data_IF_469256559955
#
_entry.id   IF_469256559955
#
_cell.length_a   1.000
_cell.length_b   1.000
_cell.length_c   1.000
_cell.angle_alpha   90.00
_cell.angle_beta   90.00
_cell.angle_gamma   90.00
#
_symmetry.space_group_name_H-M   'P 1'
#
loop_
_entity.id
_entity.type
_entity.pdbx_description
1 polymer ?
#
# COMPACT_ATOMS: atom_id res chain seq x y z
N UNK A 1 10.77 11.39 -4.68
CA UNK A 1 9.13 11.67 -4.82
C UNK A 1 8.00 11.39 -3.39
N UNK A 2 7.14 12.11 -3.97
CA UNK A 2 6.23 12.40 -2.94
C UNK A 2 5.30 11.39 -3.35
N UNK A 3 4.32 10.52 -2.62
CA UNK A 3 3.24 9.69 -3.25
C UNK A 3 1.86 10.13 -2.75
N UNK A 4 0.79 10.36 -3.59
CA UNK A 4 -0.72 10.96 -3.21
C UNK A 4 -0.43 12.20 -2.25
N UNK A 5 0.95 12.78 -2.76
CA UNK A 5 1.25 14.30 -1.73
C UNK A 5 1.87 14.45 -0.09
N UNK A 6 1.38 13.69 -0.11
CA UNK A 6 1.68 12.64 1.07
C UNK A 6 2.67 12.50 1.60
N UNK A 7 3.23 10.75 1.04
CA UNK A 7 4.12 10.24 1.47
C UNK A 7 6.09 10.46 1.06
N UNK A 8 6.40 10.53 1.30
CA UNK A 8 7.71 11.49 0.96
C UNK A 8 8.93 9.90 0.47
N UNK A 9 8.72 9.22 -0.39
CA UNK A 9 9.52 8.42 -0.58
C UNK A 9 11.00 8.73 -0.02
N UNK A 10 11.52 7.44 0.70
CA UNK A 10 12.88 7.64 1.90
C UNK A 10 14.01 7.25 0.76
N UNK A 11 13.58 5.57 0.77
CA UNK A 11 13.99 3.76 0.30
C UNK A 11 13.58 3.21 -0.42
N UNK A 12 13.39 2.26 -1.75
CA UNK A 12 13.16 1.01 -1.96
C UNK A 12 13.23 0.07 -0.91
N UNK A 13 12.20 -0.94 -0.23
CA UNK A 13 12.57 -1.65 0.67
C UNK A 13 12.97 -3.01 -0.65
N UNK A 14 11.76 -3.02 -1.39
CA UNK A 14 11.65 -4.58 -2.00
C UNK A 14 11.25 -4.28 -3.33
N UNK A 15 11.31 -5.13 -4.29
CA UNK A 15 10.85 -5.45 -5.28
C UNK A 15 10.78 -7.01 -5.82
N UNK A 16 9.36 -7.33 -6.59
CA UNK A 16 9.19 -8.87 -7.03
C UNK A 16 8.75 -8.26 -8.73
N UNK A 17 8.27 -9.91 -9.09
CA UNK A 17 7.49 -9.91 -10.36
C UNK A 17 6.46 -8.88 -10.47
N UNK A 18 5.41 -8.58 -9.35
CA UNK A 18 4.20 -7.91 -9.61
C UNK A 18 4.44 -6.12 -9.30
N UNK A 19 5.39 -5.86 -7.96
CA UNK A 19 5.49 -4.70 -7.45
C UNK A 19 6.60 -4.45 -7.10
N UNK A 20 6.90 -3.30 -6.83
CA UNK A 20 7.87 -2.58 -5.52
C UNK A 20 7.06 -1.84 -4.34
N UNK A 21 8.01 -1.82 -3.16
CA UNK A 21 7.54 -1.71 -2.40
C UNK A 21 9.15 -0.38 -1.93
N UNK A 22 8.36 0.65 -0.90
CA UNK A 22 9.27 1.61 -0.75
C UNK A 22 8.64 1.95 0.56
N UNK A 23 10.09 2.09 1.55
CA UNK A 23 9.45 3.46 3.06
C UNK A 23 9.56 4.60 2.59
N UNK A 24 8.54 4.91 3.04
CA UNK A 24 8.09 6.20 2.83
C UNK A 24 7.72 6.81 4.59
N UNK A 25 7.69 8.38 4.63
CA UNK A 25 7.48 9.41 5.53
C UNK A 25 6.18 9.90 5.63
N UNK A 26 5.15 9.67 6.14
CA UNK A 26 3.92 10.41 6.33
C UNK A 26 4.15 11.91 6.54
N UNK A 27 3.51 12.77 5.46
CA UNK A 27 3.68 14.27 5.79
C UNK A 27 2.74 14.54 7.69
N UNK A 28 3.20 15.04 8.12
CA UNK A 28 2.70 15.29 9.63
C UNK A 28 2.89 14.42 10.61
N UNK A 29 3.59 13.01 9.97
CA UNK A 29 3.45 12.54 11.45
C UNK A 29 5.29 11.82 11.25
N UNK A 30 5.74 11.65 12.40
CA UNK A 30 6.65 11.07 12.32
C UNK A 30 7.46 9.72 11.86
N UNK A 31 6.10 8.84 11.50
CA UNK A 31 6.28 7.55 11.89
C UNK A 31 6.65 7.50 10.00
N UNK A 32 6.80 6.28 9.69
CA UNK A 32 7.00 5.46 8.41
C UNK A 32 6.39 4.15 8.11
N UNK A 33 5.93 4.19 6.93
CA UNK A 33 4.88 3.54 5.90
C UNK A 33 5.43 2.76 5.15
N UNK A 34 5.30 1.87 5.20
CA UNK A 34 5.30 1.04 3.47
C UNK A 34 4.37 1.20 2.16
N UNK A 35 4.87 1.61 1.32
CA UNK A 35 4.21 1.69 0.27
C UNK A 35 4.51 0.64 -0.72
N UNK A 36 3.73 0.02 -1.10
CA UNK A 36 3.34 -0.96 -1.87
C UNK A 36 2.94 -0.92 -3.35
N UNK A 37 3.65 -0.18 -4.61
CA UNK A 37 3.56 0.36 -5.74
C UNK A 37 3.02 -0.89 -6.82
N UNK A 38 1.37 -1.12 -7.67
CA UNK A 38 1.48 -2.89 -7.94
C UNK A 38 1.60 -2.10 -9.99
N UNK A 39 2.20 -3.09 -10.32
CA UNK A 39 1.69 -2.91 -11.92
C UNK A 39 0.71 -2.66 -12.51
N UNK A 40 0.50 -1.59 -13.35
CA UNK A 40 -0.22 -1.44 -14.39
C UNK A 40 -1.15 -2.11 -14.92
N UNK A 41 -0.60 -3.25 -15.62
CA UNK A 41 -1.46 -3.93 -16.65
C UNK A 41 -2.72 -4.46 -15.91
N UNK A 42 -3.80 -4.69 -16.31
CA UNK A 42 -4.74 -4.98 -15.65
C UNK A 42 -5.23 -6.55 -14.93
N UNK A 43 -4.36 -7.64 -15.56
CA UNK A 43 -4.39 -8.26 -14.85
C UNK A 43 -3.59 -8.05 -12.96
N UNK A 44 -2.47 -7.41 -12.64
CA UNK A 44 -2.10 -6.89 -11.63
C UNK A 44 -2.93 -5.80 -10.83
N UNK A 45 -3.96 -5.44 -11.67
CA UNK A 45 -4.43 -4.24 -11.52
C UNK A 45 -5.73 -4.85 -10.32
N UNK A 46 -6.16 -5.82 -11.33
CA UNK A 46 -7.29 -7.25 -10.92
C UNK A 46 -6.84 -7.36 -8.92
N UNK A 47 -5.67 -8.48 -9.61
CA UNK A 47 -5.41 -8.86 -8.48
C UNK A 47 -5.06 -7.77 -6.60
N UNK A 48 -4.12 -6.58 -7.37
CA UNK A 48 -4.42 -5.64 -5.94
C UNK A 48 -5.85 -5.22 -5.46
N UNK A 49 -6.68 -4.91 -6.41
CA UNK A 49 -7.84 -4.75 -5.82
C UNK A 49 -8.43 -5.74 -4.77
N UNK A 50 -8.52 -6.94 -5.22
CA UNK A 50 -8.82 -8.30 -4.12
C UNK A 50 -7.72 -8.18 -3.36
N UNK A 51 -6.74 -7.94 -3.74
CA UNK A 51 -5.49 -8.27 -2.04
C UNK A 51 -6.40 -6.82 -1.07
N UNK A 52 -6.55 -5.57 -2.02
CA UNK A 52 -7.43 -4.59 -1.20
C UNK A 52 -8.59 -5.07 -0.34
N UNK A 53 -9.27 -5.63 -0.73
CA UNK A 53 -10.61 -6.10 -0.46
C UNK A 53 -10.65 -7.09 0.75
N UNK A 54 -9.76 -8.32 0.68
CA UNK A 54 -9.42 -9.23 1.32
C UNK A 54 -8.84 -8.05 2.56
N UNK A 55 -7.77 -7.20 2.65
CA UNK A 55 -7.17 -6.43 3.30
C UNK A 55 -8.27 -5.84 4.53
N UNK A 56 -9.53 -5.24 3.75
CA UNK A 56 -9.91 -4.14 4.50
C UNK A 56 -11.30 -5.57 5.44
N UNK A 57 -11.76 -6.29 4.69
CA UNK A 57 -12.49 -7.17 5.90
C UNK A 57 -11.43 -7.41 6.90
N UNK A 58 -10.37 -7.80 6.58
CA UNK A 58 -9.26 -8.52 7.74
C UNK A 58 -9.42 -7.32 8.68
N UNK A 59 -8.99 -6.20 8.33
CA UNK A 59 -8.65 -4.98 9.20
C UNK A 59 -9.97 -4.80 10.09
N UNK A 60 -11.52 -4.88 9.20
CA UNK A 60 -12.88 -4.24 9.93
C UNK A 60 -13.70 -5.44 10.56
N UNK A 61 -13.13 -6.97 10.34
CA UNK A 61 -14.30 -7.93 11.15
C UNK A 61 -14.31 -8.15 12.29
N UNK A 62 -13.22 -7.83 13.38
CA UNK A 62 -13.48 -8.10 14.95
C UNK A 62 -12.57 -7.00 15.80
N UNK A 63 -12.85 -5.80 15.51
CA UNK A 63 -11.72 -4.69 16.29
C UNK A 63 -11.66 -5.02 17.61
N UNK A 64 -12.12 -5.85 18.36
CA UNK A 64 -11.97 -6.14 19.68
C UNK A 64 -11.20 -7.24 19.88
N UNK A 65 -10.59 -7.87 18.74
CA UNK A 65 -10.01 -8.98 18.80
C UNK A 65 -8.43 -8.61 19.51
N UNK A 66 -7.93 -9.32 20.30
CA UNK A 66 -6.47 -8.86 20.77
C UNK A 66 -5.45 -9.42 19.78
N UNK A 67 -5.46 -10.07 19.48
CA UNK A 67 -4.56 -10.72 18.09
C UNK A 67 -4.50 -10.02 16.77
N UNK A 68 -5.50 -9.21 16.66
CA UNK A 68 -5.57 -8.34 15.31
C UNK A 68 -4.49 -7.51 14.82
N UNK A 69 -3.64 -7.33 15.99
CA UNK A 69 -2.36 -6.72 15.37
C UNK A 69 -0.92 -7.57 15.51
N UNK A 70 -1.56 -9.11 14.90
CA UNK A 70 -0.61 -10.21 15.01
C UNK A 70 -0.37 -10.08 12.87
N UNK A 71 -1.69 -9.53 12.12
CA UNK A 71 -1.57 -9.33 11.01
C UNK A 71 -1.59 -7.66 10.43
N UNK A 72 -0.76 -7.96 9.27
CA UNK A 72 -0.55 -6.40 8.41
C UNK A 72 -1.29 -5.27 8.14
N UNK A 73 -1.66 -4.09 8.30
CA UNK A 73 -3.00 -3.47 8.63
C UNK A 73 -2.69 -2.77 7.09
N UNK A 74 -3.41 -2.90 6.15
CA UNK A 74 -3.81 -1.87 5.15
C UNK A 74 -4.42 -0.51 5.72
N UNK A 75 -3.38 0.53 5.75
CA UNK A 75 -3.40 2.23 5.99
C UNK A 75 -4.28 2.87 5.30
N UNK A 76 -3.47 2.87 3.78
CA UNK A 76 -4.61 4.08 2.76
C UNK A 76 -4.10 3.62 1.87
N UNK A 77 -4.85 3.45 0.45
CA UNK A 77 -5.15 2.95 -0.50
C UNK A 77 -5.02 4.03 -1.76
N UNK A 78 -4.55 3.90 -2.62
CA UNK A 78 -4.54 4.88 -3.99
C UNK A 78 -3.83 4.50 -5.47
N UNK A 79 -4.21 5.89 -6.56
CA UNK A 79 -3.48 5.32 -7.40
C UNK A 79 -2.47 6.59 -7.55
N UNK A 80 -1.69 5.97 -8.52
CA UNK A 80 -1.00 6.95 -8.98
C UNK A 80 -0.87 6.53 -10.71
N UNK A 81 -1.08 8.01 -11.78
CA UNK A 81 -1.07 7.55 -12.78
C UNK A 81 0.54 7.99 -13.45
N UNK A 82 1.12 6.86 -14.25
CA UNK A 82 2.45 7.08 -14.78
C UNK A 82 1.85 6.83 -16.38
N UNK A 83 3.48 6.85 -16.64
CA UNK A 83 3.65 6.59 -18.52
C UNK A 83 3.36 5.28 -19.02
N UNK A 84 2.91 4.57 -17.71
CA UNK A 84 3.03 3.07 -17.99
C UNK A 84 1.39 2.64 -17.78
N UNK A 85 0.66 3.63 -17.52
CA UNK A 85 -0.41 3.88 -16.81
C UNK A 85 -0.84 4.17 -15.54
N UNK A 86 -2.06 3.41 -15.02
CA UNK A 86 -2.12 3.68 -13.25
C UNK A 86 -1.99 2.65 -12.23
N UNK A 87 -1.09 2.79 -11.17
CA UNK A 87 -0.20 1.89 -10.68
C UNK A 87 -1.59 2.13 -9.43
N UNK A 88 -2.45 0.68 -8.63
CA UNK A 88 -2.76 0.69 -7.60
C UNK A 88 -1.31 0.83 -6.41
N UNK A 89 -1.60 1.48 -5.38
CA UNK A 89 -0.75 1.27 -4.20
C UNK A 89 -1.77 1.38 -2.97
N UNK A 90 -0.67 0.66 -2.11
CA UNK A 90 -1.24 -0.13 -0.59
C UNK A 90 -0.41 1.03 0.11
N UNK A 91 -0.76 0.95 1.23
CA UNK A 91 0.03 1.63 2.75
C UNK A 91 -0.45 0.53 3.44
N UNK A 92 0.88 0.37 4.36
CA UNK A 92 1.13 -0.24 5.65
C UNK A 92 1.94 0.37 6.54
N UNK A 93 1.89 -0.12 7.59
CA UNK A 93 3.03 0.22 8.95
C UNK A 93 4.15 0.12 8.44
#
# INVERSE_FOLDING_TARGET
DVFNGKYHAIRKLGFGQFSTVWMCRETNKESHVAIKISKSAAIYTQVANDEIKHLKCIRDADTTDPHRDKVIHLLDTFSISGENGTHVCMVFE
#
